data_IF_745562976906
#
_entry.id   IF_745562976906
#
_cell.length_a   1.000
_cell.length_b   1.000
_cell.length_c   1.000
_cell.angle_alpha   90.00
_cell.angle_beta   90.00
_cell.angle_gamma   90.00
#
_symmetry.space_group_name_H-M   'P 1'
#
loop_
_entity.id
_entity.type
_entity.pdbx_description
1 polymer ?
#
# COMPACT_ATOMS: atom_id res chain seq x y z
N UNK A 1 20.49 3.50 34.60
CA UNK A 1 20.28 5.32 34.29
C UNK A 1 19.47 4.50 32.99
N UNK A 2 18.22 4.67 33.43
CA UNK A 2 17.31 4.10 32.28
C UNK A 2 16.95 5.22 31.32
N UNK A 3 17.81 4.75 29.80
CA UNK A 3 17.42 5.25 28.51
C UNK A 3 15.38 6.22 28.25
N UNK A 4 15.50 7.33 28.29
CA UNK A 4 13.93 7.45 28.22
C UNK A 4 14.33 6.60 26.92
N UNK A 5 12.92 6.01 26.94
CA UNK A 5 12.20 4.85 25.93
C UNK A 5 12.54 5.91 24.41
N UNK A 6 13.23 5.61 23.21
CA UNK A 6 13.14 6.20 22.20
C UNK A 6 11.75 5.91 21.62
N UNK A 7 11.20 6.76 21.22
CA UNK A 7 9.80 6.72 20.56
C UNK A 7 10.52 7.02 19.09
N UNK A 8 10.20 5.88 18.10
CA UNK A 8 10.34 5.93 16.82
C UNK A 8 9.43 6.93 16.30
N UNK A 9 9.63 7.25 15.00
CA UNK A 9 9.20 8.53 14.45
C UNK A 9 7.65 7.89 13.36
N UNK A 10 7.53 6.72 12.86
CA UNK A 10 6.54 6.07 12.72
C UNK A 10 5.68 6.47 13.96
N UNK A 11 5.88 5.73 14.99
CA UNK A 11 5.33 5.64 16.01
C UNK A 11 4.61 6.82 17.23
N UNK A 12 5.48 7.78 16.41
CA UNK A 12 5.03 9.23 17.36
C UNK A 12 3.66 9.59 16.17
N UNK A 13 4.18 9.71 15.37
CA UNK A 13 3.14 10.06 14.04
C UNK A 13 1.77 9.47 14.57
N UNK A 14 1.80 7.61 14.23
CA UNK A 14 0.70 6.91 14.82
C UNK A 14 -0.10 7.68 15.97
N UNK A 15 0.80 7.65 17.40
CA UNK A 15 0.07 7.98 18.52
C UNK A 15 -0.40 9.15 18.89
N UNK A 16 0.27 10.33 18.07
CA UNK A 16 0.09 11.90 17.62
C UNK A 16 -2.00 11.58 16.55
N UNK A 17 -2.03 10.85 15.75
CA UNK A 17 -3.10 10.70 15.20
C UNK A 17 -4.24 9.81 15.59
N UNK A 18 -4.33 8.84 16.62
CA UNK A 18 -5.11 8.60 17.77
C UNK A 18 -5.52 9.56 18.62
N UNK A 19 -4.61 10.14 19.25
CA UNK A 19 -4.59 11.52 20.26
C UNK A 19 -6.06 12.38 19.73
N UNK A 20 -7.30 12.82 19.95
CA UNK A 20 -8.00 13.46 19.42
C UNK A 20 -7.60 15.10 20.32
N UNK A 21 -6.56 15.31 20.91
CA UNK A 21 -6.46 16.87 21.03
C UNK A 21 -4.78 16.88 20.45
N UNK A 22 -4.32 16.56 19.46
CA UNK A 22 -2.77 16.70 18.84
C UNK A 22 -3.25 17.21 17.47
N UNK A 23 -2.61 18.61 17.17
CA UNK A 23 -2.97 18.72 15.98
C UNK A 23 -2.11 17.69 14.54
N UNK A 24 -2.63 17.13 13.59
CA UNK A 24 -1.70 16.83 12.74
C UNK A 24 -0.51 17.56 12.32
N UNK A 25 0.29 17.38 12.66
CA UNK A 25 1.77 18.11 12.20
C UNK A 25 1.67 17.96 10.14
N UNK A 26 2.50 19.11 10.11
CA UNK A 26 2.75 19.02 8.69
C UNK A 26 3.59 17.35 8.09
N UNK A 27 3.18 16.83 6.80
CA UNK A 27 3.27 15.78 6.63
C UNK A 27 4.79 15.98 5.92
N UNK A 28 5.53 14.86 7.16
CA UNK A 28 6.53 14.58 6.72
C UNK A 28 7.32 13.40 6.24
N UNK A 29 7.99 13.79 4.93
CA UNK A 29 8.06 12.94 3.68
C UNK A 29 9.94 12.15 3.98
N UNK A 30 10.41 12.41 4.89
CA UNK A 30 12.12 12.10 5.07
C UNK A 30 11.87 10.51 5.58
N UNK A 31 12.63 10.28 4.89
CA UNK A 31 13.08 8.46 5.57
C UNK A 31 13.27 8.56 6.82
N UNK A 32 12.46 7.05 7.69
CA UNK A 32 13.18 6.96 9.26
C UNK A 32 14.34 6.24 9.21
N UNK A 33 15.69 6.45 10.05
CA UNK A 33 16.44 5.64 10.53
C UNK A 33 16.53 4.45 10.94
N UNK A 34 15.25 4.32 11.95
CA UNK A 34 14.79 3.12 12.37
C UNK A 34 14.06 2.04 11.49
N UNK A 35 13.70 2.48 10.58
CA UNK A 35 13.31 1.26 9.43
C UNK A 35 14.59 0.39 8.78
N UNK A 36 15.86 1.44 8.46
CA UNK A 36 16.59 1.10 7.48
C UNK A 36 17.29 0.04 8.45
N UNK A 37 17.12 0.38 10.25
CA UNK A 37 18.10 -0.93 10.91
C UNK A 37 17.61 -1.58 11.14
N UNK A 38 15.75 -1.62 11.44
CA UNK A 38 15.46 -2.94 11.38
C UNK A 38 15.29 -3.77 10.03
N UNK A 39 15.08 -3.40 9.27
CA UNK A 39 15.42 -4.14 7.56
C UNK A 39 17.08 -4.75 7.78
N UNK A 40 17.81 -4.37 8.48
CA UNK A 40 19.24 -4.81 8.41
C UNK A 40 19.13 -6.01 9.18
N UNK A 41 19.09 -5.60 10.31
CA UNK A 41 18.53 -6.58 11.27
C UNK A 41 17.97 -7.80 11.40
N UNK A 42 16.89 -7.62 9.72
CA UNK A 42 15.94 -9.01 9.30
C UNK A 42 16.56 -9.52 8.39
N UNK A 43 17.29 -9.00 7.73
CA UNK A 43 18.30 -9.61 6.43
C UNK A 43 19.44 -10.32 7.28
N UNK A 44 20.19 -9.96 8.41
CA UNK A 44 21.17 -10.47 9.14
C UNK A 44 20.60 -11.61 9.76
N UNK A 45 19.50 -11.13 10.76
CA UNK A 45 18.95 -12.14 11.98
C UNK A 45 17.44 -12.88 11.72
N UNK A 46 16.93 -12.37 10.67
CA UNK A 46 15.53 -12.98 10.71
C UNK A 46 14.76 -12.10 11.32
N UNK A 47 13.32 -12.55 11.63
CA UNK A 47 11.97 -12.07 11.79
C UNK A 47 12.41 -11.75 13.44
N UNK A 48 12.93 -12.27 14.51
CA UNK A 48 13.30 -11.87 15.52
C UNK A 48 14.39 -10.80 16.01
N UNK A 49 15.11 -10.70 15.41
CA UNK A 49 16.10 -9.90 15.19
C UNK A 49 15.36 -8.53 14.83
N UNK A 50 14.34 -8.69 13.67
CA UNK A 50 13.90 -7.51 13.21
C UNK A 50 12.84 -6.65 14.28
N UNK A 51 12.01 -7.66 14.84
CA UNK A 51 11.25 -7.69 16.23
C UNK A 51 12.18 -6.88 17.15
N UNK A 52 13.47 -7.05 17.79
CA UNK A 52 14.05 -6.85 18.50
C UNK A 52 15.17 -5.17 18.50
N UNK A 53 14.73 -5.44 17.14
CA UNK A 53 15.33 -3.43 17.11
C UNK A 53 14.00 -3.24 16.66
N UNK A 54 13.01 -2.75 16.14
CA UNK A 54 12.16 -2.20 16.41
C UNK A 54 11.77 -2.09 17.77
N UNK A 55 11.74 -2.57 18.87
CA UNK A 55 11.24 -2.71 20.25
C UNK A 55 12.63 -1.68 21.32
N UNK A 56 13.67 -1.60 20.54
CA UNK A 56 14.97 -1.10 20.65
C UNK A 56 14.59 0.41 20.38
N UNK A 57 14.48 0.88 19.20
CA UNK A 57 14.08 1.71 18.58
C UNK A 57 12.84 2.79 18.45
N UNK A 58 11.68 1.32 19.64
CA UNK A 58 10.50 2.19 19.85
C UNK A 58 9.44 2.17 18.47
N UNK A 59 9.85 1.79 17.48
CA UNK A 59 9.22 1.61 16.07
C UNK A 59 7.88 0.89 15.92
N UNK A 60 7.11 1.33 15.08
CA UNK A 60 5.97 0.19 14.93
C UNK A 60 6.36 -0.75 13.79
N UNK A 61 5.91 -2.17 14.07
CA UNK A 61 6.00 -2.69 12.97
C UNK A 61 5.47 -2.87 11.69
N UNK A 62 6.27 -2.50 10.57
CA UNK A 62 6.02 -1.32 9.33
C UNK A 62 5.76 -2.79 8.49
N UNK A 63 6.70 -3.84 8.20
CA UNK A 63 6.53 -4.62 7.54
C UNK A 63 5.20 -5.77 7.15
N UNK A 64 4.39 -5.68 6.69
CA UNK A 64 3.59 -7.04 6.50
C UNK A 64 4.37 -8.25 6.57
N UNK A 65 3.72 -9.30 7.12
CA UNK A 65 4.31 -10.82 7.07
C UNK A 65 4.76 -11.12 5.74
N UNK A 66 4.00 -10.62 3.94
CA UNK A 66 4.14 -11.18 2.86
C UNK A 66 5.27 -10.49 2.54
N UNK A 67 5.79 -9.10 2.85
CA UNK A 67 6.85 -8.12 3.12
C UNK A 67 8.14 -8.96 3.26
N UNK A 68 7.86 -9.26 4.54
CA UNK A 68 8.92 -10.18 5.40
C UNK A 68 9.77 -11.15 4.95
N UNK A 69 8.59 -11.63 4.31
CA UNK A 69 9.13 -13.44 3.34
C UNK A 69 9.70 -12.92 2.02
N UNK A 70 9.15 -12.02 1.70
CA UNK A 70 9.66 -11.55 0.51
C UNK A 70 11.23 -11.01 0.14
N UNK A 71 11.03 -10.40 1.52
CA UNK A 71 12.62 -9.77 1.73
C UNK A 71 14.06 -10.67 2.43
N UNK A 72 13.36 -11.78 2.59
CA UNK A 72 13.98 -12.85 2.97
C UNK A 72 14.53 -13.45 2.11
N UNK A 73 13.52 -14.33 1.13
CA UNK A 73 13.83 -15.02 0.25
C UNK A 73 14.50 -14.05 -1.24
N UNK A 74 14.27 -12.68 -1.47
CA UNK A 74 15.27 -12.12 -2.29
C UNK A 74 16.81 -11.32 -1.97
N UNK A 75 16.68 -11.84 -0.47
CA UNK A 75 18.22 -11.60 -0.04
C UNK A 75 18.83 -12.22 -0.61
N UNK A 76 19.77 -11.89 -1.41
CA UNK A 76 21.32 -12.50 -2.31
C UNK A 76 22.47 -11.97 -1.48
N UNK A 77 23.26 -12.51 -0.48
CA UNK A 77 24.55 -12.66 -0.45
C UNK A 77 25.13 -11.64 -1.17
N UNK A 78 26.18 -10.17 -1.02
CA UNK A 78 26.82 -9.85 -1.66
C UNK A 78 27.56 -10.79 -2.35
N UNK A 79 28.02 -10.41 -3.89
CA UNK A 79 28.66 -11.15 -4.57
C UNK A 79 29.88 -11.02 -3.76
N UNK A 80 30.36 -12.04 -3.13
CA UNK A 80 31.89 -12.60 -2.64
C UNK A 80 32.21 -11.91 -3.97
N UNK A 81 33.25 -11.00 -4.00
CA UNK A 81 34.67 -10.98 -5.22
C UNK A 81 35.22 -12.47 -5.15
N UNK A 82 35.04 -13.05 -6.82
CA UNK A 82 35.64 -14.54 -7.02
C UNK A 82 37.03 -14.00 -7.25
N UNK A 83 38.13 -14.82 -6.35
CA UNK A 83 39.65 -15.14 -6.45
C UNK A 83 39.43 -16.21 -7.97
N UNK A 84 39.84 -15.66 -8.69
CA UNK A 84 39.95 -16.30 -10.44
C UNK A 84 41.16 -17.40 -9.84
N UNK A 85 40.93 -18.97 -10.76
CA UNK A 85 40.70 -19.20 -11.63
C UNK A 85 40.09 -19.93 -12.38
N UNK A 86 40.35 -19.54 -13.95
CA UNK A 86 40.47 -20.74 -14.93
C UNK A 86 39.17 -21.42 -15.12
N UNK A 87 38.75 -21.19 -16.58
CA UNK A 87 38.59 -21.63 -17.63
C UNK A 87 37.63 -23.10 -17.66
N UNK A 88 36.32 -22.96 -18.37
CA UNK A 88 36.07 -23.89 -19.42
C UNK A 88 34.80 -23.44 -20.33
N UNK A 89 34.72 -23.43 -21.46
CA UNK A 89 33.30 -23.79 -21.96
C UNK A 89 32.20 -24.39 -21.84
N UNK A 90 30.82 -24.14 -22.06
CA UNK A 90 30.22 -25.01 -23.19
C UNK A 90 28.77 -24.17 -22.80
N UNK A 91 27.99 -24.39 -24.33
CA UNK A 91 27.12 -23.95 -24.95
C UNK A 91 25.97 -24.66 -24.83
N UNK A 92 24.67 -24.46 -24.96
CA UNK A 92 24.30 -24.46 -25.58
C UNK A 92 23.10 -23.05 -25.82
N UNK A 93 22.39 -23.05 -27.01
CA UNK A 93 20.71 -22.93 -27.65
C UNK A 93 19.79 -22.03 -27.17
N UNK A 94 19.16 -21.34 -27.41
CA UNK A 94 18.02 -20.45 -27.36
C UNK A 94 17.18 -21.16 -27.55
N UNK A 95 15.71 -20.54 -27.14
CA UNK A 95 14.53 -21.44 -26.98
C UNK A 95 13.82 -20.66 -28.42
N UNK A 96 12.87 -21.46 -29.23
CA UNK A 96 11.81 -21.27 -30.48
C UNK A 96 10.65 -21.44 -30.17
N UNK A 97 9.72 -20.03 -30.05
CA UNK A 97 7.85 -20.42 -30.56
C UNK A 97 7.33 -21.09 -29.55
N UNK A 98 6.21 -20.68 -28.89
CA UNK A 98 5.26 -21.29 -29.43
C UNK A 98 3.83 -19.96 -28.94
N UNK A 99 3.48 -19.55 -30.09
CA UNK A 99 2.47 -19.18 -30.27
C UNK A 99 0.98 -19.83 -30.70
N UNK A 100 0.54 -19.34 -29.49
CA UNK A 100 -1.14 -19.90 -29.35
C UNK A 100 -2.51 -18.99 -29.26
N UNK A 101 -2.79 -18.89 -30.22
CA UNK A 101 -3.93 -17.84 -29.97
C UNK A 101 -5.06 -18.01 -28.86
N UNK A 102 -5.21 -16.69 -28.27
CA UNK A 102 -6.26 -16.64 -27.34
C UNK A 102 -7.43 -16.25 -27.45
N UNK A 103 -8.38 -17.14 -27.43
CA UNK A 103 -9.86 -16.66 -28.49
C UNK A 103 -10.63 -15.80 -26.81
N UNK A 104 -11.10 -14.80 -27.07
CA UNK A 104 -11.84 -14.10 -25.68
C UNK A 104 -13.11 -14.27 -25.59
N UNK A 105 -13.60 -14.79 -24.54
CA UNK A 105 -14.86 -14.84 -24.08
C UNK A 105 -15.26 -14.29 -23.13
N UNK A 106 -16.07 -13.38 -23.00
CA UNK A 106 -17.26 -12.05 -22.39
C UNK A 106 -18.20 -12.68 -21.42
N UNK A 107 -18.31 -12.89 -20.27
CA UNK A 107 -19.60 -13.15 -19.89
C UNK A 107 -19.99 -11.72 -19.63
N UNK A 108 -21.46 -12.79 -19.72
CA UNK A 108 -22.53 -11.34 -19.71
C UNK A 108 -22.58 -10.97 -18.27
N UNK A 109 -23.27 -9.42 -18.25
CA UNK A 109 -23.10 -8.46 -16.90
C UNK A 109 -24.19 -9.39 -15.63
N UNK A 110 -23.21 -9.23 -14.60
CA UNK A 110 -23.87 -9.63 -13.26
C UNK A 110 -24.30 -8.57 -12.73
N UNK A 111 -25.63 -8.13 -12.85
CA UNK A 111 -26.28 -7.58 -11.56
C UNK A 111 -26.07 -7.41 -10.40
N UNK A 112 -25.23 -6.92 -9.90
CA UNK A 112 -25.20 -6.95 -8.51
C UNK A 112 -25.90 -4.96 -8.00
N UNK A 113 -26.48 -4.86 -7.26
CA UNK A 113 -27.01 -3.73 -6.93
C UNK A 113 -26.39 -2.73 -5.99
N UNK A 114 -25.95 -1.61 -6.25
CA UNK A 114 -25.31 -0.61 -5.98
C UNK A 114 -25.16 -0.49 -4.56
N UNK A 115 -24.61 -0.14 -3.61
CA UNK A 115 -24.27 -0.34 -2.24
C UNK A 115 -24.82 1.47 -2.22
N UNK A 116 -25.60 1.41 -1.60
CA UNK A 116 -25.90 2.73 -1.24
C UNK A 116 -24.78 3.98 -0.90
N UNK A 117 -23.97 4.52 -1.74
CA UNK A 117 -22.91 5.55 -1.48
C UNK A 117 -23.22 6.40 -0.26
N UNK A 118 -22.47 6.90 0.95
CA UNK A 118 -22.81 7.89 2.27
C UNK A 118 -23.72 9.12 1.83
N UNK A 119 -24.37 9.44 1.90
CA UNK A 119 -25.41 10.56 1.15
C UNK A 119 -24.90 11.84 0.83
N UNK A 120 -23.39 11.96 1.94
CA UNK A 120 -22.79 13.28 2.09
C UNK A 120 -21.54 12.93 0.76
N UNK A 121 -21.62 11.96 0.41
CA UNK A 121 -20.35 11.95 -0.95
C UNK A 121 -20.86 12.76 -2.20
N UNK A 122 -22.55 11.98 -2.42
CA UNK A 122 -22.94 12.82 -3.65
C UNK A 122 -23.13 13.80 -3.59
N UNK A 123 -23.19 14.71 -2.57
CA UNK A 123 -23.36 15.72 -2.17
C UNK A 123 -22.31 17.19 -2.54
N UNK A 124 -21.10 16.11 -2.47
CA UNK A 124 -19.99 17.43 -2.62
C UNK A 124 -19.54 17.89 -3.99
N UNK A 125 -19.51 19.22 -3.69
CA UNK A 125 -18.77 19.67 -4.96
C UNK A 125 -18.02 18.55 -6.35
N UNK A 126 -18.14 18.70 -7.72
CA UNK A 126 -17.57 17.75 -8.80
C UNK A 126 -16.73 19.05 -9.36
N UNK A 127 -15.46 19.85 -9.25
CA UNK A 127 -15.08 20.44 -10.46
C UNK A 127 -14.48 19.83 -11.53
N UNK A 128 -14.02 18.16 -11.72
CA UNK A 128 -13.67 17.32 -12.50
C UNK A 128 -14.35 17.54 -13.93
N UNK A 129 -16.45 18.25 -13.56
CA UNK A 129 -17.06 18.14 -14.57
C UNK A 129 -17.03 19.67 -14.83
N UNK A 130 -16.19 20.36 -14.74
CA UNK A 130 -15.95 21.85 -15.50
C UNK A 130 -14.48 22.31 -16.44
N UNK A 131 -13.48 20.92 -15.30
CA UNK A 131 -12.35 21.37 -15.99
C UNK A 131 -11.28 20.75 -17.31
N UNK A 132 -10.46 21.13 -17.84
CA UNK A 132 -10.32 20.41 -19.36
C UNK A 132 -10.08 19.86 -18.91
N UNK A 133 -10.11 17.97 -19.41
CA UNK A 133 -9.45 17.19 -19.45
C UNK A 133 -7.70 17.32 -19.68
N UNK A 134 -6.60 16.56 -18.75
CA UNK A 134 -5.38 16.76 -18.97
C UNK A 134 -4.63 15.60 -17.98
N UNK A 135 -4.21 14.67 -19.01
CA UNK A 135 -3.06 13.71 -18.64
C UNK A 135 -1.77 13.63 -18.41
N UNK A 136 -0.82 13.04 -17.46
CA UNK A 136 0.38 13.33 -17.23
C UNK A 136 0.64 12.07 -16.37
N UNK A 137 2.26 11.39 -16.74
CA UNK A 137 2.61 10.27 -16.13
C UNK A 137 3.66 10.75 -15.30
N UNK A 138 3.84 10.35 -14.31
CA UNK A 138 4.85 9.79 -13.78
C UNK A 138 5.73 8.44 -13.97
N UNK A 139 7.70 9.00 -13.61
CA UNK A 139 8.12 7.70 -13.64
C UNK A 139 8.84 7.67 -11.89
N UNK A 140 9.22 6.69 -11.61
CA UNK A 140 10.16 6.62 -10.64
C UNK A 140 11.81 7.33 -11.29
N UNK A 141 12.08 7.92 -10.39
CA UNK A 141 13.68 8.67 -10.93
C UNK A 141 14.17 9.18 -9.40
N UNK A 142 15.35 9.37 -9.20
CA UNK A 142 16.27 9.79 -8.03
C UNK A 142 15.67 11.08 -7.16
N UNK A 143 14.73 11.73 -8.64
CA UNK A 143 14.14 13.10 -8.07
C UNK A 143 12.52 12.87 -7.43
N UNK A 144 11.87 11.86 -8.32
CA UNK A 144 10.62 11.32 -8.26
C UNK A 144 10.49 10.25 -7.34
N UNK A 145 9.85 10.25 -6.35
CA UNK A 145 9.47 9.17 -5.34
C UNK A 145 7.73 9.27 -6.08
N UNK A 146 7.50 8.16 -6.39
CA UNK A 146 6.20 7.83 -6.54
C UNK A 146 5.23 7.69 -5.32
N UNK A 147 5.88 7.44 -4.17
CA UNK A 147 5.48 7.31 -2.72
C UNK A 147 4.96 8.95 -2.57
N UNK A 148 5.91 9.45 -2.88
CA UNK A 148 5.90 11.09 -2.19
C UNK A 148 4.52 11.36 -2.87
N UNK A 149 4.56 11.14 -4.29
CA UNK A 149 3.40 11.80 -4.70
C UNK A 149 2.03 11.30 -4.44
N UNK A 150 1.76 9.59 -4.20
CA UNK A 150 0.93 9.58 -3.07
C UNK A 150 0.48 9.85 -2.21
N UNK A 151 1.59 10.63 -1.50
CA UNK A 151 1.58 11.23 0.24
C UNK A 151 0.90 11.91 0.21
N UNK A 152 1.81 12.91 -1.11
CA UNK A 152 1.18 14.60 -1.11
C UNK A 152 -0.08 14.66 -2.16
N UNK A 153 -0.59 13.56 -2.68
CA UNK A 153 -2.19 13.38 -2.99
C UNK A 153 -2.70 13.63 -2.09
N UNK A 154 -2.98 12.75 -1.07
CA UNK A 154 -3.51 12.18 0.40
C UNK A 154 -3.45 13.26 1.28
N UNK A 155 -2.27 13.80 1.58
CA UNK A 155 -2.25 15.69 2.35
C UNK A 155 -2.58 16.43 2.16
N UNK A 156 -2.91 16.71 0.68
CA UNK A 156 -3.33 17.82 -0.07
C UNK A 156 -4.68 17.85 0.12
N UNK A 157 -5.49 16.65 0.13
CA UNK A 157 -7.02 16.66 0.14
C UNK A 157 -7.59 16.92 1.20
N UNK A 158 -8.54 18.18 0.94
CA UNK A 158 -9.69 19.01 1.77
C UNK A 158 -10.68 17.97 2.03
N UNK A 159 -11.68 17.46 1.22
CA UNK A 159 -13.30 16.99 1.53
C UNK A 159 -12.94 15.85 0.70
N UNK A 160 -12.55 15.09 0.18
CA UNK A 160 -13.03 13.50 0.12
C UNK A 160 -11.57 12.83 -0.67
N UNK A 161 -11.76 11.47 -0.04
CA UNK A 161 -11.02 10.49 -0.98
C UNK A 161 -11.57 9.32 -1.27
N UNK A 162 -11.68 8.92 -2.25
CA UNK A 162 -11.67 7.10 -2.78
C UNK A 162 -10.68 6.64 -3.01
N UNK A 163 -10.22 5.78 -2.64
CA UNK A 163 -9.28 5.05 -3.39
C UNK A 163 -9.95 3.53 -3.21
N UNK A 164 -9.14 2.84 -4.12
CA UNK A 164 -9.50 1.63 -4.70
C UNK A 164 -7.69 1.13 -5.15
N UNK A 165 -7.66 -0.15 -4.18
CA UNK A 165 -6.35 -1.05 -3.95
C UNK A 165 -6.47 -2.65 -3.89
N UNK A 166 -5.55 -3.01 -4.40
CA UNK A 166 -5.48 -5.12 -4.01
C UNK A 166 -4.71 -5.34 -3.04
N UNK A 167 -3.72 -4.85 -2.41
CA UNK A 167 -3.04 -4.72 -1.18
C UNK A 167 -2.76 -3.29 -0.44
N UNK A 168 -2.98 -3.04 0.87
CA UNK A 168 -3.06 -2.28 1.68
C UNK A 168 -2.31 -2.51 2.96
N UNK A 169 -0.88 -2.35 3.20
CA UNK A 169 0.14 -2.67 3.92
C UNK A 169 0.95 -1.58 4.44
N UNK A 170 1.26 -0.65 3.67
CA UNK A 170 2.10 0.46 4.09
C UNK A 170 1.00 1.39 5.47
N UNK A 171 1.88 0.94 6.45
CA UNK A 171 1.82 1.53 7.70
C UNK A 171 1.62 3.38 7.40
N UNK A 172 2.59 3.86 6.97
CA UNK A 172 3.17 5.45 6.77
C UNK A 172 1.82 6.08 5.80
N UNK A 173 1.15 5.83 4.95
CA UNK A 173 -0.09 5.80 3.50
C UNK A 173 -0.93 5.95 5.00
N UNK A 174 -0.83 4.77 6.12
CA UNK A 174 -2.14 4.47 6.16
C UNK A 174 -2.63 5.60 7.17
N UNK A 175 -1.23 6.02 7.78
CA UNK A 175 -1.16 7.09 8.63
C UNK A 175 -1.86 8.21 8.21
N UNK A 176 -0.81 8.23 7.09
CA UNK A 176 -1.47 10.03 6.17
C UNK A 176 -3.44 9.83 6.08
N UNK A 177 -3.98 8.51 5.92
CA UNK A 177 -5.23 8.12 5.72
C UNK A 177 -6.14 8.92 6.84
N UNK A 178 -5.46 8.50 8.03
CA UNK A 178 -6.18 9.05 9.16
C UNK A 178 -6.03 10.44 9.79
N UNK A 179 -5.05 10.63 9.19
CA UNK A 179 -4.54 12.16 9.69
C UNK A 179 -5.36 13.04 8.69
N UNK A 180 -5.78 12.61 7.77
CA UNK A 180 -6.52 13.39 6.57
C UNK A 180 -8.01 13.24 7.11
N UNK A 181 -8.68 11.73 7.16
CA UNK A 181 -9.81 11.36 7.94
C UNK A 181 -9.98 12.71 9.29
N UNK A 182 -8.83 13.16 9.96
CA UNK A 182 -9.23 13.58 11.36
C UNK A 182 -8.99 14.64 10.83
N UNK A 183 -8.49 15.79 9.75
CA UNK A 183 -8.79 16.88 9.34
C UNK A 183 -10.34 17.08 8.77
N UNK A 184 -10.98 15.91 8.75
CA UNK A 184 -12.89 16.00 8.31
C UNK A 184 -12.65 15.37 7.12
N UNK A 185 -11.38 14.70 6.19
CA UNK A 185 -11.82 14.75 4.91
C UNK A 185 -12.45 13.02 5.03
N UNK A 186 -13.45 13.07 4.12
CA UNK A 186 -14.06 11.76 3.96
C UNK A 186 -13.56 10.48 3.06
N UNK A 187 -12.82 9.73 3.73
CA UNK A 187 -12.08 8.71 3.24
C UNK A 187 -12.78 7.58 3.01
N UNK A 188 -12.88 6.64 2.05
CA UNK A 188 -13.06 5.56 1.39
C UNK A 188 -12.37 4.57 0.74
N UNK A 189 -12.19 3.61 1.09
CA UNK A 189 -11.08 2.78 0.66
C UNK A 189 -11.64 1.18 0.43
N UNK A 190 -11.72 1.03 -0.89
CA UNK A 190 -12.23 0.08 -1.36
C UNK A 190 -10.76 -1.10 -1.86
N UNK A 191 -10.91 -2.14 -1.15
CA UNK A 191 -9.90 -2.73 -0.97
C UNK A 191 -10.50 -4.55 -1.93
N UNK A 192 -9.43 -5.30 -2.02
CA UNK A 192 -9.42 -6.50 -3.46
C UNK A 192 -9.70 -7.51 -1.69
N UNK A 193 -10.73 -8.23 -1.89
CA UNK A 193 -10.89 -8.90 -0.74
C UNK A 193 -9.55 -10.37 -0.14
N UNK A 194 -8.45 -10.15 -1.53
CA UNK A 194 -7.49 -10.85 -0.81
C UNK A 194 -6.41 -10.02 -0.12
N UNK A 195 -6.60 -8.82 -0.16
CA UNK A 195 -5.75 -7.59 0.39
C UNK A 195 -6.30 -7.61 1.69
N UNK A 196 -7.29 -8.14 2.40
CA UNK A 196 -8.00 -7.61 3.71
C UNK A 196 -7.15 -8.36 4.74
N UNK A 197 -7.06 -9.73 4.73
CA UNK A 197 -5.95 -10.08 5.62
C UNK A 197 -4.59 -9.10 5.86
N UNK A 198 -4.20 -9.19 4.84
CA UNK A 198 -2.84 -8.48 5.45
C UNK A 198 -3.43 -7.20 6.02
N UNK A 199 -4.13 -6.20 5.65
CA UNK A 199 -4.66 -4.95 6.36
C UNK A 199 -5.56 -4.48 7.82
N UNK A 200 -5.73 -6.04 7.86
CA UNK A 200 -6.34 -6.60 9.14
C UNK A 200 -4.65 -6.46 10.26
N UNK A 201 -3.85 -7.29 9.59
CA UNK A 201 -2.52 -7.28 9.77
C UNK A 201 -1.98 -6.23 10.53
N UNK A 202 -1.53 -5.39 9.60
CA UNK A 202 -1.28 -3.72 9.84
C UNK A 202 -2.05 -2.97 10.54
N UNK A 203 -3.39 -3.34 10.46
CA UNK A 203 -4.29 -2.52 12.07
C UNK A 203 -3.88 -3.06 13.41
N UNK A 204 -4.05 -4.20 13.54
CA UNK A 204 -3.46 -5.47 14.41
C UNK A 204 -2.49 -4.31 15.25
N UNK A 205 -1.16 -4.70 14.46
CA UNK A 205 0.56 -4.27 14.25
C UNK A 205 0.60 -2.59 14.76
N UNK A 206 -0.48 -1.77 14.14
CA UNK A 206 -0.33 -0.17 14.33
C UNK A 206 -1.51 0.14 15.04
N UNK A 207 -2.08 -0.90 16.24
CA UNK A 207 -3.10 -0.82 17.46
C UNK A 207 -3.97 0.35 16.90
N UNK A 208 -4.62 -0.25 15.95
CA UNK A 208 -5.59 0.96 15.78
C UNK A 208 -7.22 0.32 15.42
N UNK A 209 -7.91 1.16 15.83
CA UNK A 209 -9.38 -0.02 15.97
C UNK A 209 -10.48 1.15 15.65
N UNK A 210 -11.45 0.72 16.08
CA UNK A 210 -12.93 1.34 14.99
C UNK A 210 -13.01 2.74 15.26
N UNK A 211 -12.75 2.96 16.81
CA UNK A 211 -12.62 4.47 16.98
C UNK A 211 -12.02 5.38 16.30
N UNK A 212 -10.66 5.24 15.72
CA UNK A 212 -9.76 5.86 15.13
C UNK A 212 -10.42 6.19 13.62
N UNK A 213 -11.14 5.22 13.25
CA UNK A 213 -11.99 4.71 12.17
C UNK A 213 -13.13 5.56 11.24
N UNK A 214 -13.96 6.95 12.33
CA UNK A 214 -14.95 7.39 12.23
C UNK A 214 -14.97 8.33 10.98
N UNK A 215 -14.04 8.64 10.04
CA UNK A 215 -14.04 9.31 9.16
C UNK A 215 -13.55 8.22 7.82
N UNK A 216 -13.29 7.09 8.04
CA UNK A 216 -12.34 6.36 6.91
C UNK A 216 -13.82 4.96 7.32
N UNK A 217 -13.80 4.85 6.26
CA UNK A 217 -14.65 3.43 5.50
C UNK A 217 -13.95 3.02 4.72
N UNK A 218 -13.38 1.78 5.27
CA UNK A 218 -12.67 0.54 4.41
C UNK A 218 -13.89 -0.51 4.19
N UNK A 219 -14.04 -0.77 2.86
CA UNK A 219 -14.86 -2.21 2.21
C UNK A 219 -13.96 -2.97 0.97
N UNK A 220 -14.65 -4.31 1.42
CA UNK A 220 -14.09 -4.86 0.67
C UNK A 220 -14.74 -5.02 -1.02
N UNK A 221 -14.37 -5.20 -1.60
CA UNK A 221 -14.30 -5.60 -3.19
C UNK A 221 -14.01 -7.17 -3.81
N UNK A 222 -14.94 -7.59 -4.13
CA UNK A 222 -14.54 -9.00 -5.13
C UNK A 222 -14.80 -8.59 -6.39
N UNK A 223 -13.84 -9.30 -7.56
CA UNK A 223 -13.95 -9.82 -8.57
C UNK A 223 -15.10 -10.60 -9.11
N UNK A 224 -15.22 -10.60 -10.40
CA UNK A 224 -16.14 -11.34 -10.86
C UNK A 224 -15.91 -13.33 -10.60
N UNK A 225 -16.59 -13.93 -9.95
CA UNK A 225 -16.14 -15.61 -10.37
C UNK A 225 -16.60 -16.03 -11.24
N UNK A 226 -15.03 -16.76 -11.52
CA UNK A 226 -15.19 -17.85 -13.13
C UNK A 226 -15.60 -19.26 -12.43
N UNK A 227 -15.94 -19.72 -13.44
CA UNK A 227 -16.05 -21.01 -13.23
C UNK A 227 -15.09 -21.67 -14.37
N UNK A 228 -14.03 -22.95 -13.69
CA UNK A 228 -13.17 -23.58 -14.37
C UNK A 228 -13.55 -24.94 -15.30
N UNK A 229 -12.95 -25.21 -16.46
CA UNK A 229 -13.17 -26.39 -16.89
C UNK A 229 -13.60 -27.76 -15.94
N UNK A 230 -12.95 -27.82 -14.61
CA UNK A 230 -13.31 -29.00 -13.83
C UNK A 230 -14.37 -28.34 -12.55
N UNK A 231 -15.23 -27.69 -12.86
CA UNK A 231 -16.53 -27.19 -12.21
C UNK A 231 -15.86 -26.14 -11.01
N UNK A 232 -14.28 -26.43 -11.04
CA UNK A 232 -14.42 -25.17 -9.41
C UNK A 232 -14.15 -23.85 -9.88
N UNK A 233 -14.79 -22.94 -8.46
CA UNK A 233 -15.35 -21.48 -9.16
C UNK A 233 -13.69 -21.01 -8.13
N UNK A 234 -13.59 -19.82 -8.93
CA UNK A 234 -12.44 -18.91 -8.54
C UNK A 234 -13.39 -17.17 -8.70
N UNK A 235 -12.84 -16.60 -7.35
CA UNK A 235 -12.76 -15.34 -7.78
C UNK A 235 -11.69 -14.50 -8.69
N UNK A 236 -12.04 -13.62 -9.78
CA UNK A 236 -11.11 -13.31 -10.07
C UNK A 236 -10.39 -12.16 -9.12
N UNK A 237 -9.57 -11.07 -9.34
CA UNK A 237 -8.64 -10.26 -8.56
C UNK A 237 -8.92 -8.79 -9.57
N UNK A 238 -9.37 -7.92 -8.37
CA UNK A 238 -8.98 -6.56 -8.77
C UNK A 238 -7.60 -5.84 -8.65
N UNK A 239 -7.36 -5.28 -10.01
CA UNK A 239 -5.76 -5.16 -10.27
C UNK A 239 -5.88 -4.08 -10.25
N UNK A 240 -6.73 -2.87 -10.57
CA UNK A 240 -6.69 -1.67 -10.74
C UNK A 240 -6.61 -1.05 -9.77
N UNK A 241 -5.53 0.90 -9.38
CA UNK A 241 -5.45 1.33 -8.52
C UNK A 241 -5.29 2.25 -8.52
N UNK A 242 -6.39 2.97 -8.29
CA UNK A 242 -6.02 4.66 -7.97
C UNK A 242 -6.41 5.57 -6.92
N UNK A 243 -6.60 6.52 -6.88
CA UNK A 243 -6.91 7.41 -5.82
C UNK A 243 -7.88 8.55 -6.79
N UNK A 244 -9.03 8.80 -6.03
CA UNK A 244 -9.61 10.26 -6.37
C UNK A 244 -9.57 10.99 -5.30
N UNK A 245 -9.25 12.14 -5.57
CA UNK A 245 -8.98 13.18 -4.83
C UNK A 245 -9.75 14.65 -4.64
N UNK A 246 -10.43 15.10 -4.12
CA UNK A 246 -11.93 15.81 -3.99
C UNK A 246 -12.40 16.04 -5.29
N UNK A 247 -13.05 15.03 -6.36
CA UNK A 247 -13.23 14.93 -7.22
C UNK A 247 -12.68 15.78 -8.47
N UNK A 248 -11.21 15.87 -8.08
CA UNK A 248 -10.83 17.11 -8.93
C UNK A 248 -9.42 16.69 -10.12
N UNK A 249 -9.03 15.64 -9.21
CA UNK A 249 -7.84 14.99 -10.13
C UNK A 249 -7.87 13.21 -9.78
N UNK A 250 -7.46 12.30 -10.39
CA UNK A 250 -7.11 10.85 -10.24
C UNK A 250 -5.22 10.88 -10.40
N UNK A 251 -5.36 10.08 -9.34
CA UNK A 251 -3.79 9.15 -9.79
C UNK A 251 -3.93 7.76 -9.71
N UNK A 252 -3.66 6.92 -10.95
CA UNK A 252 -3.69 5.58 -11.35
C UNK A 252 -2.22 5.38 -11.80
N UNK A 253 -1.92 4.15 -11.62
CA UNK A 253 -0.81 3.36 -11.71
C UNK A 253 -0.39 2.16 -10.94
N UNK A 254 0.72 1.84 -10.69
CA UNK A 254 1.54 0.36 -10.41
C UNK A 254 2.27 0.79 -9.42
N UNK A 255 1.88 1.28 -8.68
CA UNK A 255 2.33 1.34 -6.42
C UNK A 255 1.69 0.64 -5.71
N UNK A 256 2.30 -0.14 -5.46
CA UNK A 256 2.89 -1.04 -4.70
C UNK A 256 3.21 -0.82 -2.96
#
# INVERSE_FOLDING_TARGET
MSRARQVGKLRRRLEDVKSQWVRPAKADLSDHESARLATDALLDGGPEAYRQVLHQEGEVDFLSSAETQYIQAQAREPPRTPDTPGGAEAGPRGPDACSLQSGTYYPAASEDSEPALLHAWASAEKPCLQEPAGATVYFQTDKHNIRDLVRRCITRSRQVLAILMDVFTDVEIFCDLLEAAKRGVLVCVLLDQGGVRLFREMCDRAQVCERHLQSLAVRSVGAEVHCAKSGRRFAGRVQAKFIISDWSYVLSGSYR
#
